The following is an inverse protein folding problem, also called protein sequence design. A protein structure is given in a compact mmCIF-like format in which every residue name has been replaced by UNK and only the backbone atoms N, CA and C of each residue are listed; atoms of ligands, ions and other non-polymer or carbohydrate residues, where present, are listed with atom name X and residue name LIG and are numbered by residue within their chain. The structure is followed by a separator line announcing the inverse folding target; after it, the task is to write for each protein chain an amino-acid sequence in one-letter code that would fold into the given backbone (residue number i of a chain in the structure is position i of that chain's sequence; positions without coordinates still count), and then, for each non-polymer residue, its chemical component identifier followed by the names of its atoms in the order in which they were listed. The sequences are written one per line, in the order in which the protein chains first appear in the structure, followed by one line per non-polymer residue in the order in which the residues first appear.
data_IF_975440233147
#
_entry.id   IF_975440233147
#
_cell.length_a   1.000
_cell.length_b   1.000
_cell.length_c   1.000
_cell.angle_alpha   90.00
_cell.angle_beta   90.00
_cell.angle_gamma   90.00
#
_symmetry.space_group_name_H-M   'P 1'
#
loop_
_entity.id
_entity.type
_entity.pdbx_description
1 polymer ?
#
# COMPACT_ATOMS: atom_id res chain seq x y z
N UNK A 1 -24.89 -42.60 -41.64
CA UNK A 1 -24.43 -44.71 -41.51
C UNK A 1 -25.86 -44.92 -40.47
N UNK A 2 -27.09 -45.65 -41.29
CA UNK A 2 -27.86 -45.73 -40.34
C UNK A 2 -27.57 -47.47 -39.64
N UNK A 3 -27.81 -47.00 -38.13
CA UNK A 3 -27.14 -48.28 -37.11
C UNK A 3 -28.86 -49.54 -37.46
N UNK A 4 -28.19 -50.59 -37.77
CA UNK A 4 -29.22 -51.66 -37.95
C UNK A 4 -28.92 -52.14 -36.19
N UNK A 5 -29.92 -52.19 -35.48
CA UNK A 5 -30.34 -52.30 -34.24
C UNK A 5 -30.23 -54.38 -34.71
N UNK A 6 -28.67 -54.49 -33.71
CA UNK A 6 -28.24 -56.17 -33.69
C UNK A 6 -28.73 -56.70 -32.37
N UNK A 7 -30.52 -56.43 -32.21
CA UNK A 7 -30.39 -57.57 -31.04
C UNK A 7 -30.65 -59.03 -31.29
N UNK A 8 -30.20 -59.75 -30.06
CA UNK A 8 -30.56 -61.24 -30.18
C UNK A 8 -32.09 -61.82 -30.53
N UNK A 9 -32.37 -63.08 -30.71
CA UNK A 9 -33.47 -63.21 -30.84
C UNK A 9 -34.18 -63.15 -29.92
N UNK A 10 -33.62 -62.97 -29.18
CA UNK A 10 -34.64 -62.85 -27.72
C UNK A 10 -34.98 -61.53 -26.77
N UNK A 11 -34.46 -60.69 -28.12
CA UNK A 11 -34.52 -59.41 -27.75
C UNK A 11 -33.84 -58.39 -26.70
N UNK A 12 -32.88 -59.04 -26.54
CA UNK A 12 -31.66 -58.69 -26.17
C UNK A 12 -30.63 -57.71 -26.59
N UNK A 13 -30.12 -56.41 -26.05
CA UNK A 13 -29.40 -55.81 -27.40
C UNK A 13 -28.01 -56.53 -26.42
N UNK A 14 -26.92 -56.95 -27.64
CA UNK A 14 -26.05 -57.25 -27.68
C UNK A 14 -25.06 -56.92 -26.53
N UNK A 15 -23.86 -57.23 -25.83
CA UNK A 15 -23.40 -56.62 -24.57
C UNK A 15 -22.19 -56.00 -25.03
N UNK A 16 -21.51 -56.45 -26.90
CA UNK A 16 -20.02 -55.91 -27.24
C UNK A 16 -21.33 -54.14 -27.50
N UNK A 17 -22.26 -54.05 -27.92
CA UNK A 17 -22.84 -52.92 -28.63
C UNK A 17 -23.08 -51.89 -28.05
N UNK A 18 -23.30 -52.39 -25.95
CA UNK A 18 -24.03 -51.83 -25.25
C UNK A 18 -22.35 -51.36 -24.33
N UNK A 19 -21.24 -51.65 -24.32
CA UNK A 19 -19.89 -51.60 -24.15
C UNK A 19 -19.63 -50.25 -25.08
N UNK A 20 -19.61 -50.29 -26.51
CA UNK A 20 -19.52 -49.56 -27.37
C UNK A 20 -20.32 -48.31 -27.28
N UNK A 21 -21.73 -48.77 -27.01
CA UNK A 21 -22.30 -47.27 -26.98
C UNK A 21 -22.33 -46.50 -25.55
N UNK A 22 -21.97 -47.15 -24.50
CA UNK A 22 -21.15 -46.96 -23.18
C UNK A 22 -20.44 -46.10 -23.23
N UNK A 23 -19.05 -46.22 -23.76
CA UNK A 23 -17.72 -45.57 -24.32
C UNK A 23 -18.17 -45.01 -25.16
N UNK A 24 -18.54 -44.41 -26.14
CA UNK A 24 -18.61 -43.61 -26.81
C UNK A 24 -19.67 -42.36 -26.45
N UNK A 25 -20.63 -42.85 -25.37
CA UNK A 25 -20.92 -41.69 -24.58
C UNK A 25 -20.29 -41.12 -23.66
N UNK A 26 -19.39 -41.98 -22.83
CA UNK A 26 -18.45 -41.86 -21.66
C UNK A 26 -17.66 -40.80 -22.58
N UNK A 27 -16.96 -41.20 -23.91
CA UNK A 27 -15.96 -40.54 -24.38
C UNK A 27 -16.50 -38.62 -24.96
N UNK A 28 -17.27 -38.70 -25.78
CA UNK A 28 -18.41 -37.48 -25.82
C UNK A 28 -18.63 -36.72 -24.15
N UNK A 29 -18.75 -37.33 -22.93
CA UNK A 29 -18.82 -36.74 -21.84
C UNK A 29 -17.67 -36.68 -21.47
N UNK A 30 -16.70 -36.90 -21.71
CA UNK A 30 -15.05 -36.55 -21.62
C UNK A 30 -14.56 -35.25 -22.12
N UNK A 31 -15.19 -35.37 -23.64
CA UNK A 31 -14.70 -34.14 -24.26
C UNK A 31 -15.35 -32.97 -23.99
N UNK A 32 -16.18 -33.13 -23.86
CA UNK A 32 -17.23 -32.20 -22.81
C UNK A 32 -16.53 -31.39 -21.90
N UNK A 33 -16.38 -32.54 -20.54
CA UNK A 33 -15.69 -31.88 -19.57
C UNK A 33 -14.21 -31.50 -19.62
N UNK A 34 -13.98 -32.07 -20.33
CA UNK A 34 -12.62 -31.26 -20.76
C UNK A 34 -12.34 -29.80 -21.28
N UNK A 35 -13.36 -29.42 -22.73
CA UNK A 35 -13.59 -28.55 -22.95
C UNK A 35 -14.24 -27.61 -22.00
N UNK A 36 -15.17 -27.58 -21.08
CA UNK A 36 -15.25 -27.11 -20.33
C UNK A 36 -14.20 -26.87 -18.81
N UNK A 37 -13.10 -27.73 -18.90
CA UNK A 37 -12.55 -27.84 -17.88
C UNK A 37 -11.17 -27.06 -18.70
N UNK A 38 -11.04 -26.71 -19.74
CA UNK A 38 -10.33 -25.75 -20.82
C UNK A 38 -10.77 -24.27 -20.82
N UNK A 39 -12.09 -24.57 -20.79
CA UNK A 39 -12.43 -22.67 -20.41
C UNK A 39 -12.27 -22.66 -19.23
N UNK A 40 -12.61 -23.01 -18.08
CA UNK A 40 -12.42 -22.55 -16.67
C UNK A 40 -10.71 -22.64 -16.48
N UNK A 41 -9.97 -22.82 -17.40
CA UNK A 41 -8.36 -23.20 -17.16
C UNK A 41 -8.24 -21.84 -17.69
N UNK A 42 -8.85 -21.12 -18.62
CA UNK A 42 -8.36 -20.28 -19.32
C UNK A 42 -8.74 -18.87 -18.98
N UNK A 43 -10.32 -18.85 -18.09
CA UNK A 43 -10.65 -17.72 -17.22
C UNK A 43 -9.73 -17.77 -16.15
N UNK A 44 -8.99 -18.33 -14.98
CA UNK A 44 -8.30 -18.97 -14.38
C UNK A 44 -6.58 -18.28 -15.01
N UNK A 45 -6.28 -18.08 -16.15
CA UNK A 45 -4.99 -18.03 -16.49
C UNK A 45 -5.02 -16.74 -16.95
N UNK A 46 -6.55 -16.06 -17.33
CA UNK A 46 -6.81 -14.85 -17.17
C UNK A 46 -6.87 -14.13 -16.26
N UNK A 47 -7.26 -14.69 -15.14
CA UNK A 47 -7.18 -13.75 -13.63
C UNK A 47 -5.84 -13.96 -12.60
N UNK A 48 -4.62 -14.78 -13.71
CA UNK A 48 -3.77 -15.36 -13.10
C UNK A 48 -2.45 -14.10 -12.89
N UNK A 49 -2.26 -13.17 -14.24
CA UNK A 49 -1.35 -11.88 -14.24
C UNK A 49 -2.24 -10.97 -13.16
N UNK A 50 -2.97 -11.22 -13.17
CA UNK A 50 -3.30 -9.95 -11.93
C UNK A 50 -3.55 -9.68 -10.53
N UNK A 51 -3.10 -11.29 -10.32
CA UNK A 51 -2.67 -11.20 -9.04
C UNK A 51 -0.93 -11.21 -8.49
N UNK A 52 -0.07 -11.39 -9.47
CA UNK A 52 1.15 -10.17 -9.36
C UNK A 52 1.07 -8.50 -9.24
N UNK A 53 -0.15 -7.78 -9.68
CA UNK A 53 -0.20 -6.99 -10.01
C UNK A 53 -0.89 -6.12 -8.73
N UNK A 54 -1.75 -7.36 -8.27
CA UNK A 54 -2.47 -6.56 -6.88
C UNK A 54 -1.85 -6.86 -5.96
N UNK A 55 -0.81 -7.27 -5.85
CA UNK A 55 -0.03 -7.85 -4.70
C UNK A 55 1.19 -6.49 -4.90
N UNK A 56 1.83 -5.95 -5.89
CA UNK A 56 2.76 -5.11 -6.34
C UNK A 56 1.85 -3.88 -5.72
N UNK A 57 0.45 -3.43 -6.46
CA UNK A 57 -0.52 -2.59 -5.75
C UNK A 57 -0.57 -2.88 -4.17
N UNK A 58 -0.78 -3.82 -3.24
CA UNK A 58 -0.92 -4.12 -2.24
C UNK A 58 0.31 -3.63 -1.06
N UNK A 59 1.31 -3.73 -1.74
CA UNK A 59 2.88 -2.95 -1.15
C UNK A 59 2.74 -1.77 -1.26
N UNK A 60 2.73 -1.47 -2.69
CA UNK A 60 2.44 0.25 -2.66
C UNK A 60 1.76 1.24 -2.10
N UNK A 61 0.71 0.33 -1.41
CA UNK A 61 -0.34 1.04 -0.57
C UNK A 61 -0.13 0.87 0.76
N UNK A 62 0.95 -0.03 1.11
CA UNK A 62 1.49 -0.14 2.35
C UNK A 62 2.59 0.69 2.32
N UNK A 63 3.59 1.02 1.26
CA UNK A 63 4.52 2.53 1.80
C UNK A 63 3.76 3.38 1.39
N UNK A 64 3.08 3.86 0.62
CA UNK A 64 2.31 5.07 0.75
C UNK A 64 1.71 5.50 2.43
N UNK A 65 1.23 4.66 2.72
CA UNK A 65 0.35 4.74 4.24
C UNK A 65 1.80 4.78 5.26
N UNK A 66 2.76 4.33 4.90
CA UNK A 66 3.83 4.53 5.82
C UNK A 66 4.23 5.72 5.67
N UNK A 67 4.58 6.29 4.52
CA UNK A 67 4.99 7.52 4.22
C UNK A 67 3.81 8.67 4.38
N UNK A 68 2.74 8.35 4.38
CA UNK A 68 1.83 9.30 5.29
C UNK A 68 1.70 9.85 6.25
N UNK A 69 2.43 8.39 7.06
CA UNK A 69 2.47 8.84 8.49
C UNK A 69 3.68 9.77 9.13
N UNK A 70 5.29 9.62 8.45
CA UNK A 70 6.06 10.07 8.53
C UNK A 70 5.86 11.54 7.96
N UNK A 71 5.48 11.66 6.98
CA UNK A 71 4.77 13.16 6.68
C UNK A 71 4.13 13.54 7.47
N UNK A 72 3.46 13.24 8.64
CA UNK A 72 2.37 14.00 9.61
C UNK A 72 3.56 14.50 10.56
N UNK A 73 4.44 13.43 10.83
CA UNK A 73 5.10 13.75 11.71
C UNK A 73 6.29 15.11 11.32
N UNK A 74 6.38 14.81 10.33
CA UNK A 74 7.84 16.11 9.64
C UNK A 74 6.64 17.48 9.88
N UNK A 75 5.85 17.04 9.18
CA UNK A 75 4.82 18.53 9.25
C UNK A 75 4.93 19.30 10.46
N UNK A 76 4.55 18.68 11.37
CA UNK A 76 4.45 18.75 12.93
C UNK A 76 5.42 19.30 13.61
N UNK A 77 6.73 18.73 13.56
CA UNK A 77 7.87 19.33 14.05
C UNK A 77 8.57 20.30 13.10
N UNK A 78 8.21 20.62 11.76
CA UNK A 78 8.31 22.03 11.02
C UNK A 78 7.43 23.14 11.52
N UNK A 79 6.17 22.81 11.89
CA UNK A 79 5.28 23.67 12.63
C UNK A 79 6.10 24.30 13.94
N UNK A 80 6.37 23.49 14.98
CA UNK A 80 7.43 23.77 16.06
C UNK A 80 8.41 24.71 15.84
N UNK A 81 9.58 24.20 14.69
CA UNK A 81 10.62 24.53 14.38
C UNK A 81 9.89 26.20 13.62
N UNK A 82 9.25 26.63 12.97
CA UNK A 82 8.82 28.00 12.78
C UNK A 82 8.40 28.98 13.76
N UNK A 83 7.61 28.29 14.16
CA UNK A 83 7.25 28.88 15.51
C UNK A 83 7.98 29.55 16.88
N UNK A 84 9.11 29.00 16.73
CA UNK A 84 10.11 28.42 17.54
C UNK A 84 11.26 30.08 16.99
N UNK A 85 11.90 29.47 15.74
CA UNK A 85 12.21 30.64 15.12
C UNK A 85 11.67 32.04 14.81
N UNK A 86 9.96 31.75 15.09
CA UNK A 86 9.92 33.43 14.84
C UNK A 86 9.46 33.93 16.24
N UNK A 87 9.37 33.61 17.41
CA UNK A 87 9.66 33.95 18.52
C UNK A 87 11.06 34.51 18.94
N UNK A 88 11.85 33.57 18.53
CA UNK A 88 13.21 33.81 18.63
C UNK A 88 13.67 35.64 17.56
N UNK A 89 13.30 35.29 16.86
CA UNK A 89 13.56 36.72 15.75
C UNK A 89 12.97 37.57 16.45
N UNK A 90 11.71 37.19 17.07
CA UNK A 90 10.95 38.26 18.02
C UNK A 90 11.27 38.98 18.97
N UNK A 91 11.99 38.12 19.50
CA UNK A 91 12.46 38.44 21.23
C UNK A 91 14.26 38.97 20.14
N UNK A 92 14.80 39.15 19.45
CA UNK A 92 15.76 39.75 19.10
C UNK A 92 15.59 41.23 18.48
N UNK A 93 14.33 41.59 18.41
CA UNK A 93 14.14 42.55 18.20
C UNK A 93 13.60 43.84 19.25
N UNK A 94 13.70 43.15 20.46
CA UNK A 94 13.16 43.88 21.56
C UNK A 94 14.34 45.01 22.12
N UNK A 95 14.30 45.82 22.74
CA UNK A 95 14.89 46.55 23.81
C UNK A 95 15.70 45.98 24.76
N UNK A 96 16.77 46.58 25.36
CA UNK A 96 17.03 45.55 26.29
C UNK A 96 15.99 45.59 27.86
N UNK A 97 15.62 46.37 27.93
CA UNK A 97 14.57 46.76 29.05
C UNK A 97 12.99 46.22 28.74
N UNK A 98 12.99 45.56 27.95
CA UNK A 98 11.50 44.68 27.53
C UNK A 98 10.80 43.54 28.18
N UNK A 99 9.72 43.62 28.92
CA UNK A 99 9.27 42.78 29.96
C UNK A 99 8.19 41.52 28.95
N UNK A 100 9.06 40.32 29.21
CA UNK A 100 8.55 38.95 28.35
C UNK A 100 7.41 38.53 29.21
N UNK A 101 6.36 38.10 28.40
CA UNK A 101 5.76 37.74 29.45
C UNK A 101 5.28 36.22 28.18
N UNK A 102 4.99 35.18 29.27
CA UNK A 102 4.50 33.64 28.45
C UNK A 102 2.81 33.53 29.36
N UNK A 103 1.82 33.35 28.11
CA UNK A 103 0.52 33.04 28.02
C UNK A 103 0.74 31.85 29.05
N UNK A 104 0.10 31.17 30.01
CA UNK A 104 -0.11 30.47 30.37
C UNK A 104 -1.61 29.85 31.26
N UNK A 105 -2.63 29.14 30.49
CA UNK A 105 -4.24 29.06 30.68
C UNK A 105 -4.66 30.61 30.20
N UNK A 106 -5.75 31.32 31.07
CA UNK A 106 -5.67 32.40 31.76
C UNK A 106 -5.05 33.96 32.00
N UNK A 107 -4.02 33.26 32.42
CA UNK A 107 -2.67 34.03 33.21
C UNK A 107 -1.70 34.69 32.63
N UNK A 108 -1.03 35.66 32.27
CA UNK A 108 0.11 35.90 31.84
C UNK A 108 1.19 35.75 33.09
N UNK A 109 2.36 35.26 32.77
CA UNK A 109 3.17 35.48 33.90
C UNK A 109 4.58 35.99 33.01
N UNK A 110 5.14 36.80 34.23
CA UNK A 110 6.18 37.74 33.56
C UNK A 110 7.74 36.52 33.52
N UNK A 111 8.24 36.73 32.54
CA UNK A 111 9.44 35.82 32.53
C UNK A 111 10.46 36.41 32.05
N UNK A 112 11.89 36.58 32.82
CA UNK A 112 13.03 37.17 32.10
C UNK A 112 13.49 36.85 30.71
N UNK A 113 14.31 37.63 29.81
CA UNK A 113 14.02 37.75 28.25
C UNK A 113 15.56 36.54 27.86
N UNK A 114 16.87 36.67 29.04
CA UNK A 114 17.35 35.88 29.22
C UNK A 114 16.95 34.21 28.84
N UNK A 115 16.33 34.49 30.20
CA UNK A 115 15.96 32.88 29.97
C UNK A 115 14.53 32.36 29.27
N UNK A 116 13.98 33.39 28.55
CA UNK A 116 13.11 33.09 27.34
C UNK A 116 13.95 32.77 26.27
N UNK A 117 14.96 33.64 25.89
CA UNK A 117 15.76 33.42 24.35
C UNK A 117 16.31 32.11 24.94
N UNK A 118 17.18 31.75 25.83
CA UNK A 118 17.77 30.32 26.30
C UNK A 118 16.90 28.88 26.68
N UNK A 119 15.54 29.14 26.52
CA UNK A 119 14.38 27.84 26.63
C UNK A 119 14.10 28.05 24.89
N UNK A 120 14.28 28.77 24.24
CA UNK A 120 13.58 29.17 22.57
C UNK A 120 15.01 28.20 21.62
N UNK A 121 16.13 28.14 21.97
CA UNK A 121 16.96 28.01 21.75
C UNK A 121 17.34 25.94 21.82
N UNK A 122 17.11 25.49 23.28
CA UNK A 122 17.12 24.36 23.69
C UNK A 122 15.87 24.10 22.88
N UNK A 123 14.40 24.66 22.43
CA UNK A 123 14.02 23.73 21.81
C UNK A 123 14.24 23.88 20.08
N UNK A 124 15.13 24.95 20.27
CA UNK A 124 15.69 24.57 17.94
C UNK A 124 16.50 23.34 18.12
N UNK A 125 17.59 23.64 19.33
CA UNK A 125 18.26 22.49 19.20
C UNK A 125 17.88 21.17 19.25
N UNK A 126 16.98 20.80 20.25
CA UNK A 126 15.80 19.74 19.97
C UNK A 126 15.38 19.04 18.85
N UNK A 127 14.50 20.13 18.36
CA UNK A 127 13.71 20.29 16.70
C UNK A 127 14.59 19.66 16.06
N UNK A 128 15.89 20.65 15.69
CA UNK A 128 17.09 20.14 14.88
C UNK A 128 17.59 18.95 14.69
N UNK A 129 17.78 18.68 16.53
CA UNK A 129 18.25 17.43 16.09
C UNK A 129 17.63 16.10 15.58
N UNK A 130 16.14 16.05 15.86
CA UNK A 130 15.13 15.06 15.82
C UNK A 130 14.84 15.54 14.09
N UNK A 131 15.19 16.19 13.35
CA UNK A 131 14.72 16.61 12.17
C UNK A 131 16.01 15.70 11.45
N UNK A 132 17.13 15.95 11.95
CA UNK A 132 18.32 15.04 11.32
C UNK A 132 18.39 14.09 11.89
N UNK A 133 17.86 13.49 12.72
CA UNK A 133 17.79 11.51 12.92
C UNK A 133 16.31 11.16 12.01
N UNK A 134 15.69 11.89 11.51
CA UNK A 134 14.29 11.48 10.76
C UNK A 134 14.68 11.54 9.13
N UNK A 135 16.15 12.34 8.68
CA UNK A 135 16.84 12.44 7.39
C UNK A 135 17.58 11.60 7.42
N UNK A 136 18.00 11.12 8.35
CA UNK A 136 19.74 9.91 8.04
C UNK A 136 18.85 8.21 7.65
N UNK A 137 17.42 8.15 6.96
CA UNK A 137 16.92 7.03 6.03
C UNK A 137 17.33 7.35 4.86
N UNK A 138 18.33 6.31 4.45
CA UNK A 138 18.81 6.19 3.03
C UNK A 138 17.06 6.16 2.04
N UNK A 139 16.49 7.56 1.19
CA UNK A 139 15.34 7.10 0.77
C UNK A 139 16.13 6.08 -0.57
N UNK A 140 15.71 4.97 -0.90
CA UNK A 140 15.64 4.06 -1.99
C UNK A 140 15.75 5.00 -3.25
N UNK A 141 16.73 5.59 -3.83
CA UNK A 141 16.88 5.72 -4.93
C UNK A 141 16.06 5.55 -5.96
N UNK A 142 15.11 6.61 -6.08
CA UNK A 142 14.06 5.86 -7.27
C UNK A 142 14.55 6.24 -9.04
N UNK A 143 15.79 5.19 -8.96
CA UNK A 143 16.61 5.38 -10.26
C UNK A 143 15.51 5.32 -11.35
N UNK A 144 15.79 6.67 -12.41
CA UNK A 144 14.88 6.79 -13.35
C UNK A 144 14.77 5.59 -14.67
N UNK A 145 14.64 4.38 -14.18
CA UNK A 145 14.53 3.46 -15.76
C UNK A 145 13.16 3.64 -16.25
N UNK A 146 12.62 4.58 -16.95
CA UNK A 146 11.44 4.85 -17.44
C UNK A 146 11.74 5.65 -19.00
N UNK A 147 12.68 5.49 -19.91
CA UNK A 147 12.93 5.87 -20.83
C UNK A 147 14.02 5.19 -22.05
N UNK A 148 13.55 4.16 -22.49
CA UNK A 148 14.45 3.71 -23.12
C UNK A 148 13.25 2.62 -24.24
N UNK A 149 12.54 3.36 -24.53
CA UNK A 149 11.64 2.81 -26.05
C UNK A 149 11.88 3.23 -27.27
#
# INVERSE_FOLDING_TARGET
MSLIRKCDRNGSVDPWWQHFWKATKMAELKDKVEAEMTRYRALQDGARPAAPQVQVLAAQRQTYAQQANENSMVKKVRGHWREALRIDRGLDLLDADAKVYKLVGPVLLKQDADEAKTNVDKRLEFINNELYESRAAPVPQLTSDCSQH
#
